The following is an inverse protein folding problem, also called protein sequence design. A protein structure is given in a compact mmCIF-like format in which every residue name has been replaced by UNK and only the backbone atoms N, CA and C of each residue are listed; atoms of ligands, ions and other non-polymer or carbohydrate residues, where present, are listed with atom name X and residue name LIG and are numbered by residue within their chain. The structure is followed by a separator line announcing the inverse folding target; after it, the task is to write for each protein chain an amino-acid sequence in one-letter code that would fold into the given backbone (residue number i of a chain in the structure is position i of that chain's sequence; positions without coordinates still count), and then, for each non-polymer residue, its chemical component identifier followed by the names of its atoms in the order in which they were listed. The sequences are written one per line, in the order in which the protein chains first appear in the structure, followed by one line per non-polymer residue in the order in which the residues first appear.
data_IF_950188405124
#
_entry.id   IF_950188405124
#
_cell.length_a   1.000
_cell.length_b   1.000
_cell.length_c   1.000
_cell.angle_alpha   90.00
_cell.angle_beta   90.00
_cell.angle_gamma   90.00
#
_symmetry.space_group_name_H-M   'P 1'
#
loop_
_entity.id
_entity.type
_entity.pdbx_description
1 polymer ?
#
# COMPACT_ATOMS: atom_id res chain seq x y z
N UNK A 1 16.28 -34.91 -31.17
CA UNK A 1 15.96 -35.47 -29.78
C UNK A 1 17.97 -34.22 -29.65
N UNK A 2 17.56 -33.13 -28.90
CA UNK A 2 17.62 -33.13 -27.61
C UNK A 2 17.98 -33.88 -26.41
N UNK A 3 18.80 -32.93 -26.10
CA UNK A 3 18.92 -32.74 -24.52
C UNK A 3 19.68 -32.13 -24.11
N UNK A 4 19.07 -30.96 -23.59
CA UNK A 4 19.02 -29.77 -23.28
C UNK A 4 19.99 -29.21 -21.93
N UNK A 5 21.02 -28.19 -21.80
CA UNK A 5 20.91 -27.72 -20.26
C UNK A 5 20.13 -28.19 -19.20
N UNK A 6 20.08 -28.23 -18.00
CA UNK A 6 19.91 -28.24 -16.65
C UNK A 6 20.57 -28.41 -15.69
N UNK A 7 20.87 -26.85 -15.08
CA UNK A 7 21.67 -26.52 -14.37
C UNK A 7 21.64 -27.74 -12.71
N UNK A 8 22.66 -27.85 -12.67
CA UNK A 8 23.42 -27.57 -10.77
C UNK A 8 22.47 -26.95 -10.06
N UNK A 9 21.75 -27.71 -9.19
CA UNK A 9 21.15 -26.93 -7.55
C UNK A 9 22.59 -26.98 -7.01
N UNK A 10 23.39 -26.28 -6.92
CA UNK A 10 23.99 -25.87 -5.76
C UNK A 10 23.68 -25.58 -4.73
N UNK A 11 23.72 -26.91 -3.38
CA UNK A 11 23.18 -27.08 -2.65
C UNK A 11 23.96 -25.92 -1.95
N UNK A 12 23.30 -25.02 -0.92
CA UNK A 12 24.28 -24.10 -0.23
C UNK A 12 24.69 -24.59 0.51
N UNK A 13 25.75 -25.47 0.72
CA UNK A 13 26.89 -26.00 2.03
C UNK A 13 26.47 -25.01 2.95
N UNK A 14 26.15 -25.33 3.93
CA UNK A 14 26.48 -25.00 5.21
C UNK A 14 27.53 -25.09 5.86
N UNK A 15 28.28 -23.84 5.54
CA UNK A 15 30.17 -23.87 5.90
C UNK A 15 29.74 -23.71 7.72
N UNK A 16 30.17 -24.86 8.15
CA UNK A 16 30.12 -24.90 9.03
C UNK A 16 31.61 -23.51 9.99
N UNK A 17 31.16 -22.53 9.83
CA UNK A 17 31.87 -21.56 10.38
C UNK A 17 31.74 -20.88 12.18
N UNK A 18 32.54 -21.73 12.21
CA UNK A 18 32.85 -21.59 14.08
C UNK A 18 32.22 -20.33 14.46
N UNK A 19 31.49 -21.43 15.85
CA UNK A 19 30.61 -20.14 16.79
C UNK A 19 30.81 -18.76 16.92
N UNK A 20 29.73 -17.58 16.72
CA UNK A 20 30.06 -16.39 17.03
C UNK A 20 30.58 -15.97 18.62
N UNK A 21 31.57 -15.34 19.41
CA UNK A 21 31.52 -15.50 20.30
C UNK A 21 30.24 -14.41 20.82
N UNK A 22 29.61 -14.86 21.63
CA UNK A 22 28.38 -14.24 22.37
C UNK A 22 28.90 -12.69 22.52
N UNK A 23 27.73 -11.95 21.78
CA UNK A 23 28.21 -10.42 21.99
C UNK A 23 27.12 -10.36 23.16
N UNK A 24 26.47 -10.16 24.18
CA UNK A 24 26.10 -9.88 25.69
C UNK A 24 25.14 -9.25 25.40
N UNK A 25 25.07 -8.21 24.56
CA UNK A 25 24.37 -6.73 24.57
C UNK A 25 23.46 -6.37 22.98
N UNK A 26 23.07 -7.55 22.53
CA UNK A 26 21.71 -7.35 21.50
C UNK A 26 20.96 -7.87 22.08
N UNK A 27 20.07 -6.93 22.66
CA UNK A 27 18.49 -6.46 22.93
C UNK A 27 17.64 -6.51 21.89
N UNK A 28 17.39 -7.86 21.51
CA UNK A 28 16.64 -8.27 20.21
C UNK A 28 15.11 -8.29 20.96
N UNK A 29 14.50 -7.89 20.90
CA UNK A 29 12.92 -7.30 20.89
C UNK A 29 12.12 -8.68 20.53
N UNK A 30 11.63 -9.40 21.13
CA UNK A 30 11.04 -10.42 20.99
C UNK A 30 9.74 -10.00 20.52
N UNK A 31 9.33 -10.28 19.09
CA UNK A 31 8.58 -10.02 18.17
C UNK A 31 7.06 -10.25 18.96
N UNK A 32 6.68 -9.58 19.45
CA UNK A 32 4.74 -9.74 19.82
C UNK A 32 3.97 -9.01 19.15
N UNK A 33 4.21 -9.38 17.94
CA UNK A 33 2.74 -9.44 17.48
C UNK A 33 1.58 -9.98 17.90
N UNK A 34 0.74 -9.74 18.87
CA UNK A 34 -0.45 -9.94 19.08
C UNK A 34 -1.46 -9.87 18.37
N UNK A 35 -2.76 -10.70 17.94
CA UNK A 35 -4.13 -10.77 17.00
C UNK A 35 -4.56 -9.22 17.44
N UNK A 36 -4.76 -8.99 18.32
CA UNK A 36 -5.34 -7.16 18.93
C UNK A 36 -4.10 -6.41 18.22
N UNK A 37 -3.22 -6.77 18.21
CA UNK A 37 -2.30 -5.36 17.79
C UNK A 37 -2.31 -5.46 16.58
N UNK A 38 -2.03 -6.86 15.57
CA UNK A 38 -2.32 -6.91 14.38
C UNK A 38 -3.49 -6.18 13.68
N UNK A 39 -4.54 -6.53 14.19
CA UNK A 39 -5.96 -5.92 13.51
C UNK A 39 -5.81 -4.53 13.62
N UNK A 40 -5.37 -3.76 15.15
CA UNK A 40 -5.32 -2.39 15.09
C UNK A 40 -4.82 -1.86 13.96
N UNK A 41 -3.75 -2.35 13.97
CA UNK A 41 -2.10 -1.80 12.91
C UNK A 41 -3.09 -1.72 11.24
N UNK A 42 -3.39 -3.02 11.11
CA UNK A 42 -4.45 -2.89 9.64
C UNK A 42 -5.41 -2.15 9.97
N UNK A 43 -6.62 -1.74 10.75
CA UNK A 43 -7.46 -0.75 10.62
C UNK A 43 -7.31 0.02 10.58
N UNK A 44 -5.89 0.94 11.29
CA UNK A 44 -5.26 2.26 11.22
C UNK A 44 -4.59 3.24 9.91
N UNK A 45 -3.80 1.69 8.94
CA UNK A 45 -3.44 1.41 8.03
C UNK A 45 -4.73 1.93 6.50
N UNK A 46 -5.32 0.86 6.86
CA UNK A 46 -6.92 0.74 5.65
C UNK A 46 -7.52 2.63 6.11
N UNK A 47 -7.72 2.64 7.39
CA UNK A 47 -8.79 4.06 7.65
C UNK A 47 -8.04 5.41 7.37
N UNK A 48 -7.95 5.86 5.82
CA UNK A 48 -7.28 7.29 5.62
C UNK A 48 -8.20 8.11 5.40
N UNK A 49 -7.54 9.41 4.85
CA UNK A 49 -7.99 10.86 4.46
C UNK A 49 -9.37 10.77 3.34
N UNK A 50 -9.22 9.70 2.40
CA UNK A 50 -10.04 9.74 1.36
C UNK A 50 -11.46 9.46 1.72
N UNK A 51 -11.94 8.97 3.34
CA UNK A 51 -13.48 9.36 3.92
C UNK A 51 -14.11 10.38 3.32
N UNK A 52 -13.19 11.66 3.43
CA UNK A 52 -13.80 13.16 3.59
C UNK A 52 -14.09 14.13 1.72
N UNK A 53 -13.05 12.56 1.25
CA UNK A 53 -13.08 13.10 -0.32
C UNK A 53 -14.17 12.19 -1.19
N UNK A 54 -14.20 10.64 -1.38
CA UNK A 54 -15.17 9.69 -1.76
C UNK A 54 -16.71 9.84 -1.75
N UNK A 55 -17.19 10.13 -0.44
CA UNK A 55 -18.53 10.24 -0.39
C UNK A 55 -19.58 11.25 -1.46
N UNK A 56 -18.89 11.91 -1.51
CA UNK A 56 -18.72 13.39 -2.45
C UNK A 56 -19.42 12.83 -4.19
N UNK A 57 -18.16 11.82 -4.02
CA UNK A 57 -17.67 11.44 -5.92
C UNK A 57 -18.89 9.79 -6.08
N UNK A 58 -18.79 9.45 -4.92
CA UNK A 58 -20.08 8.50 -5.09
C UNK A 58 -21.12 9.33 -5.24
N UNK A 59 -21.78 9.78 -4.57
CA UNK A 59 -23.25 10.69 -4.66
C UNK A 59 -23.20 11.39 -5.78
N UNK A 60 -22.30 11.77 -6.30
CA UNK A 60 -22.60 12.65 -7.51
C UNK A 60 -22.66 11.45 -8.66
N UNK A 61 -21.77 10.31 -8.73
CA UNK A 61 -21.85 9.31 -9.70
C UNK A 61 -22.89 8.18 -9.77
N UNK A 62 -24.09 8.48 -8.62
CA UNK A 62 -24.76 7.43 -8.37
C UNK A 62 -26.32 8.45 -8.29
N UNK A 63 -26.42 9.50 -8.14
CA UNK A 63 -27.44 10.45 -7.82
C UNK A 63 -28.24 10.37 -6.91
N UNK A 64 -28.46 9.00 -5.79
CA UNK A 64 -29.08 8.76 -4.82
C UNK A 64 -28.80 8.12 -4.02
N UNK A 65 -29.16 8.05 -2.75
CA UNK A 65 -28.16 8.13 -1.43
C UNK A 65 -28.33 6.22 -0.79
N UNK A 66 -29.72 6.09 -2.23
CA UNK A 66 -29.72 4.59 -1.62
C UNK A 66 -28.74 3.69 -2.31
N UNK A 67 -28.75 4.18 -3.71
CA UNK A 67 -27.66 3.57 -4.62
C UNK A 67 -25.93 3.95 -4.01
N UNK A 68 -25.75 4.93 -3.24
CA UNK A 68 -24.79 5.02 -2.86
C UNK A 68 -24.27 4.42 -1.98
N UNK A 69 -24.83 3.49 -0.65
CA UNK A 69 -24.68 2.64 0.26
C UNK A 69 -24.55 1.32 -0.32
N UNK A 70 -25.24 0.89 -1.56
CA UNK A 70 -24.74 -0.37 -2.25
C UNK A 70 -23.63 -0.12 -2.59
N UNK A 71 -23.38 0.87 -3.43
CA UNK A 71 -21.51 0.74 -4.16
C UNK A 71 -20.54 0.70 -2.74
N UNK A 72 -20.82 1.27 -1.84
CA UNK A 72 -20.02 1.29 -0.26
C UNK A 72 -20.01 -0.20 0.30
N UNK A 73 -20.77 -0.87 -0.03
CA UNK A 73 -20.70 -2.43 0.43
C UNK A 73 -20.40 -2.95 -0.53
N UNK A 74 -20.70 -2.95 -1.86
CA UNK A 74 -19.86 -3.93 -2.91
C UNK A 74 -18.27 -3.51 -2.91
N UNK A 75 -17.94 -2.42 -2.96
CA UNK A 75 -16.73 -2.32 -2.92
C UNK A 75 -16.01 -2.77 -1.41
N UNK A 76 -16.39 -2.83 0.10
CA UNK A 76 -16.34 -3.36 0.70
C UNK A 76 -15.99 -4.93 0.55
N UNK A 77 -16.91 -5.58 -0.05
CA UNK A 77 -16.82 -7.11 -0.24
C UNK A 77 -15.64 -7.26 -1.79
N UNK A 78 -15.94 -6.36 -2.19
CA UNK A 78 -14.69 -6.43 -3.91
C UNK A 78 -13.41 -6.74 -2.91
N UNK A 79 -12.84 -5.69 -1.95
CA UNK A 79 -11.81 -5.25 -1.09
C UNK A 79 -11.57 -6.70 -0.56
N UNK A 80 -12.41 -6.90 0.44
CA UNK A 80 -12.54 -8.45 1.33
C UNK A 80 -11.66 -9.54 0.60
N UNK A 81 -12.48 -9.71 -0.51
CA UNK A 81 -11.75 -10.90 -1.48
C UNK A 81 -10.26 -10.66 -2.05
N UNK A 82 -10.21 -9.36 -2.38
CA UNK A 82 -8.55 -9.21 -2.47
C UNK A 82 -7.89 -9.37 -1.53
N UNK A 83 -8.58 -8.81 -0.14
CA UNK A 83 -7.84 -8.99 0.95
C UNK A 83 -7.26 -10.78 1.15
N UNK A 84 -8.18 -11.66 1.15
CA UNK A 84 -7.71 -12.98 1.36
C UNK A 84 -7.07 -13.25 0.23
N UNK A 85 -7.15 -13.07 -1.02
CA UNK A 85 -5.92 -13.38 -2.31
C UNK A 85 -4.60 -12.94 -1.77
N UNK A 86 -4.02 -11.71 -1.18
CA UNK A 86 -3.09 -11.26 -1.00
C UNK A 86 -2.81 -11.83 0.68
N UNK A 87 -3.49 -12.61 1.47
CA UNK A 87 -3.37 -13.08 2.66
C UNK A 87 -3.03 -14.36 2.24
N UNK A 88 -3.21 -15.48 1.21
CA UNK A 88 -2.37 -16.66 0.89
C UNK A 88 -1.25 -16.15 0.14
N UNK A 89 -0.94 -15.39 -0.86
CA UNK A 89 0.20 -14.85 -0.93
C UNK A 89 1.41 -14.89 -0.25
N UNK A 90 0.57 -13.98 0.86
CA UNK A 90 1.81 -13.32 2.02
C UNK A 90 1.59 -14.62 2.83
N UNK A 91 1.09 -15.23 2.80
CA UNK A 91 1.92 -17.02 3.18
C UNK A 91 2.27 -17.78 2.55
N UNK A 92 1.88 -17.93 1.56
CA UNK A 92 2.98 -18.65 0.67
C UNK A 92 4.61 -18.07 0.71
N UNK A 93 4.64 -16.77 -0.14
CA UNK A 93 5.92 -16.29 0.05
C UNK A 93 6.47 -15.46 1.10
N UNK A 94 7.34 -16.17 1.65
CA UNK A 94 8.18 -15.24 3.03
C UNK A 94 8.90 -14.37 2.50
N UNK A 95 8.92 -13.82 1.63
CA UNK A 95 10.09 -12.70 1.53
C UNK A 95 10.16 -11.22 1.80
N UNK A 96 10.73 -10.19 2.16
CA UNK A 96 10.72 -9.05 2.19
C UNK A 96 10.50 -8.28 0.96
N UNK A 97 9.52 -7.48 0.93
CA UNK A 97 9.12 -6.61 -0.24
C UNK A 97 7.81 -6.82 -0.88
N UNK A 98 6.84 -7.41 -0.01
CA UNK A 98 5.52 -7.34 -0.61
C UNK A 98 5.51 -7.57 -2.16
N UNK A 99 4.84 -6.90 -2.19
CA UNK A 99 4.09 -6.30 -4.23
C UNK A 99 5.54 -7.12 -4.96
N UNK A 100 6.68 -6.52 -4.76
CA UNK A 100 7.83 -6.52 -5.62
C UNK A 100 8.76 -7.65 -5.65
N UNK A 101 8.37 -8.05 -4.58
CA UNK A 101 9.11 -9.84 -3.95
C UNK A 101 7.95 -10.99 -4.89
N UNK A 102 6.65 -10.82 -4.73
CA UNK A 102 5.61 -11.63 -5.47
C UNK A 102 5.78 -11.79 -7.20
N UNK A 103 5.98 -10.43 -7.75
CA UNK A 103 6.35 -10.29 -8.87
C UNK A 103 7.73 -10.73 -9.29
N UNK A 104 8.76 -10.99 -8.84
CA UNK A 104 10.45 -10.70 -8.80
C UNK A 104 10.29 -12.66 -8.49
N UNK A 105 9.58 -13.17 -7.98
CA UNK A 105 9.41 -14.48 -7.62
C UNK A 105 8.70 -15.34 -8.72
N UNK A 106 7.66 -14.48 -9.35
CA UNK A 106 6.80 -15.23 -11.02
C UNK A 106 6.82 -14.88 -11.91
N UNK A 107 7.72 -13.43 -12.30
CA UNK A 107 7.25 -13.18 -13.14
C UNK A 107 9.03 -12.76 -13.74
N UNK A 108 9.96 -12.88 -12.82
CA UNK A 108 11.38 -12.34 -12.85
C UNK A 108 11.70 -10.92 -12.55
N UNK A 109 13.54 -10.80 -12.98
CA UNK A 109 13.62 -9.35 -12.41
C UNK A 109 12.89 -8.20 -13.41
N UNK A 110 13.02 -8.48 -14.63
CA UNK A 110 12.14 -7.03 -15.69
C UNK A 110 11.18 -6.26 -15.06
N UNK A 111 9.98 -7.19 -15.11
CA UNK A 111 8.86 -7.12 -14.71
C UNK A 111 8.44 -6.54 -13.38
N UNK A 112 9.29 -7.42 -12.41
CA UNK A 112 9.56 -6.73 -11.05
C UNK A 112 10.19 -5.30 -10.92
N UNK A 113 11.13 -4.77 -11.98
CA UNK A 113 11.33 -3.43 -11.78
C UNK A 113 10.51 -2.72 -12.55
N UNK A 114 9.95 -2.81 -13.47
CA UNK A 114 9.15 -1.93 -13.93
C UNK A 114 7.89 -1.79 -13.07
N UNK A 115 7.10 -2.36 -12.22
CA UNK A 115 5.80 -2.60 -11.32
C UNK A 115 6.56 -1.33 -10.36
N UNK A 116 8.30 -1.28 -9.54
CA UNK A 116 8.42 -0.56 -9.05
C UNK A 116 8.82 0.90 -9.10
N UNK A 117 9.25 1.05 -10.68
CA UNK A 117 9.57 2.08 -11.55
C UNK A 117 8.16 2.66 -11.33
N UNK A 118 6.97 2.09 -12.10
CA UNK A 118 5.64 2.83 -12.04
C UNK A 118 5.27 3.36 -10.86
N UNK A 119 5.64 2.41 -9.30
CA UNK A 119 5.18 2.66 -8.39
C UNK A 119 5.62 3.88 -7.58
N UNK A 120 7.10 3.64 -8.15
CA UNK A 120 7.78 4.94 -7.77
C UNK A 120 7.20 6.49 -8.31
N UNK A 121 7.32 6.46 -9.57
CA UNK A 121 7.27 7.71 -10.56
C UNK A 121 5.92 8.21 -10.33
N UNK A 122 4.63 6.87 -9.88
CA UNK A 122 3.41 7.56 -10.30
C UNK A 122 2.94 7.59 -9.35
N UNK A 123 2.44 6.23 -8.70
CA UNK A 123 1.33 5.55 -7.20
C UNK A 123 1.75 6.62 -6.42
N UNK A 124 2.57 6.78 -5.98
CA UNK A 124 3.43 7.21 -4.84
C UNK A 124 3.45 8.77 -5.07
N UNK A 125 3.60 9.50 -5.62
CA UNK A 125 3.57 11.07 -6.15
C UNK A 125 2.14 11.58 -6.26
N UNK A 126 1.42 10.62 -6.92
CA UNK A 126 -0.30 11.29 -7.35
C UNK A 126 -1.05 10.78 -5.60
N UNK A 127 -0.69 9.57 -5.17
CA UNK A 127 -1.49 9.50 -3.78
C UNK A 127 -1.01 11.16 -2.98
N UNK A 128 0.31 11.46 -3.14
CA UNK A 128 0.78 12.39 -1.84
C UNK A 128 -0.46 13.36 -2.48
N UNK A 129 0.28 13.88 -3.73
CA UNK A 129 -0.99 14.87 -4.16
C UNK A 129 -2.12 15.50 -4.06
N UNK A 130 -3.21 13.78 -4.40
CA UNK A 130 -4.22 14.26 -3.76
C UNK A 130 -4.62 14.18 -2.40
N UNK A 131 -3.66 14.12 -1.61
CA UNK A 131 -3.79 14.25 0.17
C UNK A 131 -3.29 15.76 0.11
N UNK A 132 -2.19 16.19 -0.33
CA UNK A 132 -2.43 17.59 -0.23
C UNK A 132 -2.97 18.29 -0.90
N UNK A 133 -3.94 18.37 -2.49
CA UNK A 133 -4.76 18.89 -1.99
C UNK A 133 -6.16 18.91 -1.56
N UNK A 134 -6.43 17.93 -1.15
CA UNK A 134 -7.30 17.37 -0.26
C UNK A 134 -7.28 18.43 0.55
N UNK A 135 -5.89 18.30 1.96
CA UNK A 135 -5.87 19.35 2.98
C UNK A 135 -5.64 20.35 2.69
N UNK A 136 -5.11 21.20 1.51
CA UNK A 136 -5.30 22.94 0.83
C UNK A 136 -6.86 23.16 0.90
N UNK A 137 -7.59 22.30 0.18
CA UNK A 137 -9.51 22.93 -0.07
C UNK A 137 -9.85 22.37 1.39
N UNK A 138 -9.71 21.47 2.13
CA UNK A 138 -10.12 21.69 3.75
C UNK A 138 -9.70 22.87 4.56
N UNK A 139 -8.29 23.13 4.33
CA UNK A 139 -8.08 24.19 5.15
C UNK A 139 -8.61 25.18 4.65
N UNK A 140 -8.57 25.44 3.18
CA UNK A 140 -9.27 27.11 3.13
C UNK A 140 -10.95 26.97 2.87
N UNK A 141 -11.57 26.16 2.98
CA UNK A 141 -12.86 26.37 3.24
C UNK A 141 -13.43 27.18 4.36
N UNK A 142 -12.99 27.44 5.58
CA UNK A 142 -13.18 27.61 6.72
C UNK A 142 -12.78 29.16 6.26
N UNK A 143 -11.62 29.88 5.30
CA UNK A 143 -11.65 31.15 5.71
C UNK A 143 -12.36 31.99 4.39
N UNK A 144 -12.60 30.95 3.68
CA UNK A 144 -14.00 31.32 2.34
C UNK A 144 -15.27 30.63 2.51
N UNK A 145 -16.10 30.98 3.66
CA UNK A 145 -17.05 30.53 4.18
C UNK A 145 -18.32 30.72 3.01
N UNK A 146 -18.97 31.49 2.29
CA UNK A 146 -19.69 32.23 1.44
C UNK A 146 -19.33 31.52 -0.15
N UNK A 147 -18.09 31.44 -0.71
CA UNK A 147 -17.36 31.34 -1.88
C UNK A 147 -16.43 29.81 -2.03
N UNK A 148 -16.27 29.72 -3.09
CA UNK A 148 -15.56 28.66 -3.54
C UNK A 148 -14.12 29.02 -3.60
N UNK A 149 -13.14 28.34 -2.79
CA UNK A 149 -11.67 28.77 -2.43
C UNK A 149 -11.24 28.63 -3.90
N UNK A 150 -10.56 29.77 -4.36
CA UNK A 150 -9.88 29.90 -6.10
C UNK A 150 -8.98 29.00 -5.92
N UNK A 151 -8.87 28.37 -7.09
CA UNK A 151 -8.06 27.20 -7.51
C UNK A 151 -6.45 27.24 -7.69
N UNK A 152 -6.49 28.68 -7.64
CA UNK A 152 -5.01 29.15 -7.81
C UNK A 152 -4.46 29.03 -6.14
N UNK A 153 -5.04 29.14 -5.10
CA UNK A 153 -4.72 29.46 -3.86
C UNK A 153 -4.88 28.07 -3.19
N UNK A 154 -5.63 27.17 -3.77
CA UNK A 154 -5.66 25.72 -3.42
C UNK A 154 -4.42 25.10 -4.31
N UNK A 155 -3.97 25.13 -4.89
CA UNK A 155 -2.88 24.83 -5.46
C UNK A 155 -1.58 24.73 -5.52
N UNK A 156 -1.56 26.41 -5.00
CA UNK A 156 -0.25 26.84 -4.20
C UNK A 156 -0.34 26.46 -3.10
N UNK A 157 -1.13 26.49 -2.34
CA UNK A 157 -0.87 25.68 -0.86
C UNK A 157 -1.02 24.24 -0.96
N UNK A 158 -0.92 23.29 -1.83
CA UNK A 158 -0.60 22.06 -1.75
C UNK A 158 0.57 21.73 -2.43
N UNK A 159 0.96 22.85 -3.27
CA UNK A 159 2.46 22.77 -3.36
C UNK A 159 3.40 23.16 -2.82
N UNK A 160 3.02 24.04 -1.76
CA UNK A 160 3.94 24.18 -0.91
C UNK A 160 3.52 23.34 0.45
N UNK A 161 2.30 22.02 0.69
CA UNK A 161 2.42 20.76 0.95
C UNK A 161 3.30 19.68 1.21
N UNK A 162 3.22 20.18 -0.20
CA UNK A 162 4.37 18.98 -0.85
C UNK A 162 6.14 18.69 -0.60
#
# INVERSE_FOLDING_TARGET
MTSDSKGEYRGVEMSDKAAPKEDEDAICLKPKMGLLNGVTVIVGSIIGSGIFVSPKGVLLGTGSVGLSLVVWVASGIFSMIGAFCYAELGCMITKSGADYAYIMESFGPFVAFIRLWVECMIVRPCSQAVVALTFSFYVLRPMFPDCEPPDSAVRFLAFLCI
#
